data_IF_960063178940
#
_entry.id   IF_960063178940
#
_cell.length_a   1.000
_cell.length_b   1.000
_cell.length_c   1.000
_cell.angle_alpha   90.00
_cell.angle_beta   90.00
_cell.angle_gamma   90.00
#
_symmetry.space_group_name_H-M   'P 1'
#
loop_
_entity.id
_entity.type
_entity.pdbx_description
1 polymer ?
#
# COMPACT_ATOMS: atom_id res chain seq x y z
N UNK A 1 8.79 -14.95 -22.06
CA UNK A 1 8.24 -14.87 -20.84
C UNK A 1 7.38 -13.00 -20.69
N UNK A 2 6.37 -12.92 -19.88
CA UNK A 2 5.05 -13.14 -20.16
C UNK A 2 4.23 -11.71 -20.27
N UNK A 3 3.51 -11.30 -20.69
CA UNK A 3 2.94 -10.35 -21.12
C UNK A 3 2.17 -9.82 -19.41
N UNK A 4 1.96 -10.76 -18.68
CA UNK A 4 2.03 -10.46 -16.91
C UNK A 4 2.77 -10.27 -16.20
N UNK A 5 4.30 -10.90 -16.63
CA UNK A 5 5.27 -10.16 -15.65
C UNK A 5 5.62 -8.46 -15.42
N UNK A 6 5.31 -7.98 -16.86
CA UNK A 6 5.50 -7.02 -17.42
C UNK A 6 4.32 -6.10 -16.84
N UNK A 7 3.05 -6.76 -16.48
CA UNK A 7 2.01 -5.80 -16.03
C UNK A 7 2.39 -6.03 -14.40
N UNK A 8 2.44 -7.23 -14.01
CA UNK A 8 2.80 -7.32 -12.72
C UNK A 8 3.81 -6.12 -11.82
N UNK A 9 5.25 -6.08 -12.87
CA UNK A 9 6.12 -5.15 -12.32
C UNK A 9 5.36 -3.28 -12.39
N UNK A 10 4.36 -3.26 -13.08
CA UNK A 10 3.73 -1.90 -13.11
C UNK A 10 2.76 -1.68 -11.85
N UNK A 11 2.05 -2.74 -11.35
CA UNK A 11 1.40 -2.61 -10.98
C UNK A 11 1.39 -2.71 -9.21
N UNK A 12 2.89 -3.53 -8.96
CA UNK A 12 3.58 -3.40 -7.60
C UNK A 12 4.45 -1.98 -7.64
N UNK A 13 5.06 -1.54 -8.95
CA UNK A 13 5.47 -0.32 -8.76
C UNK A 13 4.58 0.69 -8.24
N UNK A 14 3.62 0.57 -8.28
CA UNK A 14 2.25 2.15 -8.49
C UNK A 14 2.08 1.65 -7.06
N UNK A 15 1.51 0.17 -6.76
CA UNK A 15 1.54 0.16 -5.18
C UNK A 15 2.32 0.35 -4.66
N UNK A 16 3.64 0.05 -4.76
CA UNK A 16 4.51 0.41 -3.35
C UNK A 16 5.24 1.80 -3.70
N UNK A 17 4.69 2.58 -4.90
CA UNK A 17 5.14 4.39 -4.55
C UNK A 17 3.67 4.76 -3.58
N UNK A 18 2.57 4.23 -3.61
CA UNK A 18 1.39 4.67 -3.01
C UNK A 18 1.57 4.40 -1.48
N UNK A 19 2.37 3.43 -1.20
CA UNK A 19 2.71 2.75 0.28
C UNK A 19 3.68 3.70 0.71
N UNK A 20 4.88 3.83 0.05
CA UNK A 20 5.82 4.84 0.56
C UNK A 20 5.28 6.03 0.69
N UNK A 21 4.40 6.34 -0.18
CA UNK A 21 3.90 8.08 0.54
C UNK A 21 2.79 8.26 1.57
N UNK A 22 2.24 7.06 1.50
CA UNK A 22 1.56 7.04 2.65
C UNK A 22 2.37 6.84 4.08
N UNK A 23 3.42 5.84 3.60
CA UNK A 23 3.89 6.31 5.06
C UNK A 23 5.16 7.11 5.62
N UNK A 24 5.43 8.43 4.58
CA UNK A 24 6.15 9.31 4.75
C UNK A 24 5.10 10.12 4.96
N UNK A 25 3.80 10.90 4.60
CA UNK A 25 2.93 11.56 5.07
C UNK A 25 1.87 11.35 5.91
N UNK A 26 1.35 9.73 6.17
CA UNK A 26 0.33 9.42 7.00
C UNK A 26 0.58 8.00 7.24
N UNK A 27 1.53 7.90 8.24
CA UNK A 27 2.25 6.17 8.78
C UNK A 27 0.52 5.60 9.17
N UNK A 28 -0.14 6.75 9.79
CA UNK A 28 -1.51 5.84 10.88
C UNK A 28 -2.14 5.30 9.60
N UNK A 29 -2.39 5.93 8.77
CA UNK A 29 -3.03 5.53 7.40
C UNK A 29 -2.21 4.28 6.75
N UNK A 30 -1.20 4.47 6.70
CA UNK A 30 -0.18 3.22 6.33
C UNK A 30 -0.38 1.43 6.70
N UNK A 31 -0.54 1.70 8.41
CA UNK A 31 -0.88 0.86 9.22
C UNK A 31 -2.20 0.16 8.74
N UNK A 32 -3.28 1.46 9.01
CA UNK A 32 -4.73 0.61 8.88
C UNK A 32 -4.60 0.13 7.51
N UNK A 33 -4.71 0.72 6.59
CA UNK A 33 -4.55 0.14 5.16
C UNK A 33 -3.90 -0.63 4.24
N UNK A 34 -3.22 -0.63 3.99
CA UNK A 34 -1.94 -2.04 4.23
C UNK A 34 -1.35 -2.54 5.19
N UNK A 35 -1.55 -2.54 6.46
CA UNK A 35 -1.38 -3.84 7.50
C UNK A 35 0.21 -3.63 7.47
N UNK A 36 0.62 -2.60 7.12
CA UNK A 36 2.08 -2.04 7.56
C UNK A 36 2.46 -2.05 9.24
N UNK A 37 3.56 -2.87 9.72
CA UNK A 37 4.21 -2.36 11.01
C UNK A 37 5.24 -1.38 10.85
N UNK A 38 5.61 -0.95 12.11
CA UNK A 38 6.21 0.87 12.27
C UNK A 38 7.75 0.66 11.47
N UNK A 39 8.33 -1.02 11.72
CA UNK A 39 9.41 -0.95 11.25
C UNK A 39 9.27 -1.26 9.72
N UNK A 40 8.19 -1.36 9.03
CA UNK A 40 8.24 -1.30 7.62
C UNK A 40 8.07 -0.23 7.15
N UNK A 41 7.36 0.75 7.67
CA UNK A 41 7.03 2.18 7.51
C UNK A 41 8.18 2.81 7.66
N UNK A 42 9.02 3.12 8.93
CA UNK A 42 10.33 3.55 8.75
C UNK A 42 11.25 3.07 7.35
N UNK A 43 11.75 1.87 7.10
CA UNK A 43 11.82 1.30 5.77
C UNK A 43 11.65 1.77 4.61
N UNK A 44 10.07 2.00 4.12
CA UNK A 44 9.21 2.20 2.96
C UNK A 44 9.53 3.55 2.81
N UNK A 45 9.58 4.29 4.16
CA UNK A 45 9.80 5.76 4.18
C UNK A 45 10.88 6.31 3.57
N UNK A 46 12.20 5.70 3.90
CA UNK A 46 13.23 6.09 3.22
C UNK A 46 13.70 5.38 2.43
N UNK A 47 12.99 4.20 0.97
CA UNK A 47 13.83 3.31 0.61
C UNK A 47 13.80 4.61 -1.01
N UNK A 48 14.53 4.69 -2.03
CA UNK A 48 14.97 5.49 -3.21
C UNK A 48 13.52 4.72 -4.24
N UNK A 49 13.95 5.80 -5.49
CA UNK A 49 12.89 5.22 -6.16
C UNK A 49 13.31 4.11 -6.83
N UNK A 50 14.87 3.86 -6.85
CA UNK A 50 15.51 2.63 -8.03
C UNK A 50 15.00 1.49 -6.69
N UNK A 51 14.94 1.49 -5.40
CA UNK A 51 15.04 0.33 -5.13
C UNK A 51 13.73 -0.27 -4.96
N UNK A 52 12.63 0.74 -5.14
CA UNK A 52 11.59 0.46 -5.25
C UNK A 52 11.02 -0.07 -6.46
N UNK A 53 11.88 0.28 -7.84
CA UNK A 53 11.73 -0.85 -8.88
C UNK A 53 12.21 -1.81 -8.61
N UNK A 54 13.49 -2.26 -8.17
CA UNK A 54 14.19 -3.57 -8.20
C UNK A 54 12.88 -4.55 -7.31
N UNK A 55 12.46 -4.37 -6.14
CA UNK A 55 11.12 -4.65 -5.25
C UNK A 55 10.27 -5.15 -6.23
N UNK A 56 9.43 -4.11 -6.84
CA UNK A 56 8.73 -4.03 -7.95
C UNK A 56 8.55 -5.48 -8.94
N UNK A 57 10.05 -5.96 -9.18
CA UNK A 57 10.53 -6.85 -10.56
C UNK A 57 10.86 -7.78 -9.58
N UNK A 58 9.78 -8.16 -8.81
CA UNK A 58 10.18 -9.92 -8.10
C UNK A 58 9.22 -10.91 -8.69
N UNK A 59 8.36 -10.75 -9.61
CA UNK A 59 7.40 -11.72 -10.81
C UNK A 59 6.63 -12.20 -9.71
N UNK A 60 5.63 -11.89 -8.81
CA UNK A 60 5.13 -11.82 -7.97
C UNK A 60 4.11 -10.64 -7.49
N UNK A 61 2.98 -10.69 -6.67
CA UNK A 61 1.98 -9.52 -6.63
C UNK A 61 2.81 -9.31 -5.20
N UNK A 62 3.28 -7.85 -5.12
CA UNK A 62 3.13 -7.48 -3.72
C UNK A 62 2.19 -7.23 -2.63
N UNK A 63 0.86 -7.23 -3.34
CA UNK A 63 -0.29 -6.94 -2.26
C UNK A 63 -0.90 -7.88 -2.10
N UNK A 64 -1.80 -7.54 -1.15
CA UNK A 64 -3.10 -8.77 -1.04
C UNK A 64 -4.46 -8.36 -1.25
N UNK A 65 -4.99 -9.05 -2.09
CA UNK A 65 -6.50 -8.66 -2.75
C UNK A 65 -7.41 -9.52 -1.62
N UNK A 66 -7.41 -8.58 -0.37
CA UNK A 66 -8.41 -9.51 0.38
C UNK A 66 -9.51 -9.58 -0.24
N UNK A 67 -10.18 -11.32 0.47
CA UNK A 67 -11.09 -11.52 -0.33
C UNK A 67 -12.50 -10.64 0.29
N UNK A 68 -13.40 -10.90 -0.68
CA UNK A 68 -14.67 -9.90 -0.51
C UNK A 68 -15.27 -10.76 0.40
N UNK A 69 -15.20 -11.17 1.43
CA UNK A 69 -16.08 -12.25 2.34
C UNK A 69 -16.99 -10.65 2.77
N UNK A 70 -18.20 -11.17 2.60
CA UNK A 70 -19.11 -10.16 2.38
C UNK A 70 -19.28 -9.51 3.65
N UNK A 71 -19.16 -8.06 3.32
CA UNK A 71 -19.01 -6.47 4.37
C UNK A 71 -20.55 -6.66 5.03
N UNK A 72 -20.87 -7.24 6.11
CA UNK A 72 -22.10 -6.61 6.89
C UNK A 72 -22.03 -4.75 6.94
N UNK A 73 -20.63 -4.06 6.85
CA UNK A 73 -20.60 -3.25 6.95
C UNK A 73 -19.51 -2.47 5.85
N UNK A 74 -19.82 -1.94 4.80
CA UNK A 74 -18.80 -1.71 3.83
C UNK A 74 -17.62 -0.69 4.18
N UNK A 75 -16.43 -1.09 2.83
CA UNK A 75 -15.47 -0.16 3.25
C UNK A 75 -15.59 1.63 3.12
N UNK A 76 -16.95 1.88 2.76
CA UNK A 76 -17.21 2.92 2.48
C UNK A 76 -17.66 4.03 4.04
N UNK A 77 -18.24 3.08 4.81
CA UNK A 77 -18.75 2.86 6.11
C UNK A 77 -17.61 3.07 7.01
N UNK A 78 -16.90 2.25 6.79
CA UNK A 78 -15.85 1.88 7.84
C UNK A 78 -14.45 3.65 7.57
N UNK A 79 -14.69 4.14 6.59
CA UNK A 79 -14.00 5.55 6.29
C UNK A 79 -14.64 6.58 7.16
N UNK A 80 -15.82 6.32 6.94
CA UNK A 80 -16.79 7.30 7.59
C UNK A 80 -17.10 7.16 9.08
N UNK A 81 -16.57 6.20 9.65
CA UNK A 81 -16.45 6.37 11.27
C UNK A 81 -14.99 6.65 11.49
N UNK A 82 -14.08 7.57 10.86
CA UNK A 82 -12.83 7.70 11.13
C UNK A 82 -12.72 8.96 11.51
N UNK A 83 -12.17 9.63 12.72
CA UNK A 83 -12.16 10.95 13.04
C UNK A 83 -11.52 11.60 11.92
N UNK A 84 -12.22 12.73 11.32
CA UNK A 84 -11.45 13.48 10.73
C UNK A 84 -10.46 14.55 11.13
N UNK A 85 -8.96 14.28 10.99
CA UNK A 85 -8.00 15.36 11.68
C UNK A 85 -8.46 17.00 11.74
N UNK A 86 -9.24 17.37 12.41
CA UNK A 86 -9.04 19.09 12.82
C UNK A 86 -7.79 20.08 12.14
N UNK A 87 -7.80 19.66 11.09
CA UNK A 87 -7.10 21.25 10.56
C UNK A 87 -6.24 22.19 11.66
N UNK A 88 -5.08 21.92 12.02
CA UNK A 88 -4.79 23.40 12.58
C UNK A 88 -4.08 24.16 11.21
#
# INVERSE_FOLDING_TARGET
>A
MSLLNDDLKIINFQFLLLVRECARHSPMEAIWKFNLKEVDIEKLSSMSLDEIKDLANCGRAVFTVLPLTKPDITPRIAAALLPVPSQV
#
